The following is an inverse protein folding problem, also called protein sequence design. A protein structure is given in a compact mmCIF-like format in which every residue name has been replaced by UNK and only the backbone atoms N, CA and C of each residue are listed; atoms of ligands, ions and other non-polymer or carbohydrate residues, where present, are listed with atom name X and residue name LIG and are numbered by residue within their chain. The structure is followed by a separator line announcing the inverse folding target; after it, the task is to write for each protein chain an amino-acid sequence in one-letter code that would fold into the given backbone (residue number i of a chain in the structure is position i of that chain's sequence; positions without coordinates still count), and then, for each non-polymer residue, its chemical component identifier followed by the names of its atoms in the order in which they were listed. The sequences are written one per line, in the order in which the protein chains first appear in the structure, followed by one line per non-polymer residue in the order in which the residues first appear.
data_IF_621805814238
#
_entry.id   IF_621805814238
#
_cell.length_a   1.000
_cell.length_b   1.000
_cell.length_c   1.000
_cell.angle_alpha   90.00
_cell.angle_beta   90.00
_cell.angle_gamma   90.00
#
_symmetry.space_group_name_H-M   'P 1'
#
loop_
_entity.id
_entity.type
_entity.pdbx_description
1 polymer ?
#
# COMPACT_ATOMS: atom_id res chain seq x y z
N UNK A 1 -31.28 -15.82 -9.20
CA UNK A 1 -30.36 -16.14 -10.53
C UNK A 1 -30.99 -14.99 -11.85
N UNK A 2 -30.66 -14.27 -12.38
CA UNK A 2 -30.78 -12.87 -13.47
C UNK A 2 -30.42 -13.71 -14.90
N UNK A 3 -31.06 -14.19 -15.70
CA UNK A 3 -31.07 -14.37 -16.97
C UNK A 3 -30.89 -12.49 -17.62
N UNK A 4 -29.36 -11.80 -18.10
CA UNK A 4 -29.11 -11.32 -18.90
C UNK A 4 -29.09 -11.80 -20.16
N UNK A 5 -30.38 -11.22 -20.85
CA UNK A 5 -30.92 -12.06 -21.99
C UNK A 5 -29.88 -10.68 -23.30
N UNK A 6 -29.53 -11.52 -24.29
CA UNK A 6 -29.34 -11.22 -25.52
C UNK A 6 -29.09 -9.48 -26.23
N UNK A 7 -29.50 -8.26 -24.94
CA UNK A 7 -29.50 -7.05 -25.35
C UNK A 7 -27.53 -6.93 -25.17
N UNK A 8 -27.39 -6.85 -26.62
CA UNK A 8 -26.12 -5.97 -26.87
C UNK A 8 -24.97 -6.29 -25.24
N UNK A 9 -24.28 -7.44 -25.06
CA UNK A 9 -23.51 -7.49 -24.42
C UNK A 9 -22.40 -6.21 -24.39
N UNK A 10 -22.25 -5.24 -23.44
CA UNK A 10 -21.32 -4.04 -23.51
C UNK A 10 -20.23 -4.68 -22.65
N UNK A 11 -19.15 -4.61 -22.99
CA UNK A 11 -17.68 -4.68 -22.80
C UNK A 11 -17.03 -3.68 -22.59
N UNK A 12 -16.44 -3.66 -21.84
CA UNK A 12 -14.99 -2.47 -21.42
C UNK A 12 -14.56 -1.84 -22.31
N UNK A 13 -14.10 -0.77 -22.82
CA UNK A 13 -13.44 -0.54 -24.42
C UNK A 13 -12.03 -0.41 -24.04
N UNK A 14 -11.74 0.33 -23.16
CA UNK A 14 -10.36 1.08 -23.03
C UNK A 14 -9.68 0.75 -20.77
N UNK A 15 -8.86 1.22 -20.95
CA UNK A 15 -8.08 1.01 -19.03
C UNK A 15 -8.98 2.10 -18.13
N UNK A 16 -9.42 3.03 -19.04
CA UNK A 16 -10.25 4.35 -18.22
C UNK A 16 -11.62 4.18 -17.93
N UNK A 17 -12.31 3.12 -18.79
CA UNK A 17 -13.77 1.69 -18.50
C UNK A 17 -13.53 1.29 -17.96
N UNK A 18 -12.22 -0.24 -17.42
CA UNK A 18 -12.36 -0.81 -16.77
C UNK A 18 -12.26 -0.59 -15.22
N UNK A 19 -12.96 -0.79 -14.36
CA UNK A 19 -13.26 -0.75 -13.09
C UNK A 19 -11.15 -1.80 -12.56
N UNK A 20 -11.34 -1.43 -11.94
CA UNK A 20 -9.93 -1.56 -10.76
C UNK A 20 -10.19 -3.35 -10.69
N UNK A 21 -10.76 -3.29 -9.64
CA UNK A 21 -11.68 -4.23 -9.00
C UNK A 21 -12.18 -5.48 -9.87
N UNK A 22 -12.26 -5.11 -11.73
CA UNK A 22 -12.57 -6.18 -12.35
C UNK A 22 -11.26 -6.78 -13.11
N UNK A 23 -10.31 -5.98 -13.43
CA UNK A 23 -9.22 -6.00 -13.98
C UNK A 23 -8.15 -7.31 -12.66
N UNK A 24 -8.49 -6.74 -11.33
CA UNK A 24 -8.10 -7.85 -10.21
C UNK A 24 -8.58 -9.05 -9.92
N UNK A 25 -9.80 -9.34 -10.62
CA UNK A 25 -10.66 -10.76 -10.38
C UNK A 25 -10.20 -11.35 -11.69
N UNK A 26 -9.94 -10.80 -12.50
CA UNK A 26 -9.57 -11.14 -13.70
C UNK A 26 -8.17 -11.74 -13.52
N UNK A 27 -7.20 -10.85 -13.36
CA UNK A 27 -5.83 -11.74 -12.86
C UNK A 27 -6.05 -12.37 -12.05
N UNK A 28 -6.60 -13.00 -11.39
CA UNK A 28 -6.45 -13.70 -9.94
C UNK A 28 -7.51 -14.86 -10.16
N UNK A 29 -8.22 -15.10 -11.12
CA UNK A 29 -9.39 -16.05 -10.81
C UNK A 29 -9.53 -16.70 -12.37
N UNK A 30 -8.87 -16.01 -13.79
CA UNK A 30 -8.43 -16.32 -14.67
C UNK A 30 -10.53 -16.16 -15.85
N UNK A 31 -11.14 -15.21 -15.09
CA UNK A 31 -12.53 -15.38 -15.49
C UNK A 31 -12.77 -14.39 -16.44
N UNK A 32 -12.58 -13.94 -17.76
CA UNK A 32 -12.82 -12.69 -18.56
C UNK A 32 -14.28 -12.78 -18.51
N UNK A 33 -15.46 -12.96 -18.06
CA UNK A 33 -16.60 -12.54 -17.71
C UNK A 33 -16.46 -11.53 -17.16
N UNK A 34 -15.72 -10.87 -16.12
CA UNK A 34 -15.38 -9.65 -16.02
C UNK A 34 -15.06 -8.28 -16.25
N UNK A 35 -14.92 -8.85 -17.71
CA UNK A 35 -15.04 -7.78 -18.90
C UNK A 35 -16.20 -7.40 -19.20
N UNK A 36 -17.36 -8.37 -18.93
CA UNK A 36 -18.92 -7.42 -19.22
C UNK A 36 -19.50 -6.64 -18.58
N UNK A 37 -19.87 -5.38 -18.96
CA UNK A 37 -20.37 -4.43 -17.71
C UNK A 37 -21.77 -5.07 -16.71
N UNK A 38 -21.31 -4.92 -15.40
CA UNK A 38 -22.30 -5.35 -14.33
C UNK A 38 -22.69 -7.37 -14.50
N UNK A 39 -21.39 -7.89 -15.20
CA UNK A 39 -21.50 -9.47 -14.72
C UNK A 39 -20.48 -9.75 -12.91
N UNK A 40 -21.65 -10.28 -12.67
CA UNK A 40 -21.50 -10.77 -11.12
C UNK A 40 -21.11 -12.63 -11.20
N UNK A 41 -19.91 -12.82 -10.27
CA UNK A 41 -19.98 -14.06 -10.26
C UNK A 41 -20.99 -15.19 -10.08
N UNK A 42 -21.29 -16.55 -11.40
CA UNK A 42 -22.25 -17.10 -11.33
C UNK A 42 -23.72 -16.89 -12.41
N UNK A 43 -23.45 -15.66 -13.08
CA UNK A 43 -24.51 -14.87 -14.01
C UNK A 43 -24.11 -15.68 -15.10
N UNK A 44 -25.12 -16.39 -16.12
CA UNK A 44 -24.96 -16.65 -17.33
C UNK A 44 -24.73 -15.99 -18.62
N UNK A 45 -23.95 -15.67 -18.99
CA UNK A 45 -23.31 -15.28 -19.94
C UNK A 45 -22.90 -15.79 -21.84
N UNK A 46 -23.84 -15.63 -22.36
CA UNK A 46 -23.69 -15.93 -23.76
C UNK A 46 -22.96 -15.30 -24.51
N UNK A 47 -21.38 -15.34 -24.50
CA UNK A 47 -20.49 -14.49 -25.23
C UNK A 47 -19.21 -15.32 -25.09
N UNK A 48 -18.24 -15.09 -26.57
CA UNK A 48 -17.13 -16.07 -26.46
C UNK A 48 -15.88 -15.62 -25.42
N UNK A 49 -15.63 -16.38 -24.52
CA UNK A 49 -14.75 -15.97 -23.37
C UNK A 49 -13.04 -15.83 -23.92
N UNK A 50 -12.78 -16.32 -25.01
CA UNK A 50 -11.84 -16.24 -25.89
C UNK A 50 -11.81 -14.38 -26.46
N UNK A 51 -13.01 -14.40 -27.02
CA UNK A 51 -13.01 -13.01 -27.56
C UNK A 51 -12.88 -11.78 -26.39
N UNK A 52 -13.05 -12.12 -24.90
CA UNK A 52 -12.91 -11.17 -23.71
C UNK A 52 -11.59 -10.89 -23.57
N UNK A 53 -10.99 -12.50 -23.43
CA UNK A 53 -9.22 -12.59 -22.58
C UNK A 53 -8.62 -11.96 -24.19
N UNK A 54 -9.15 -12.05 -25.61
CA UNK A 54 -8.06 -11.06 -26.61
C UNK A 54 -8.40 -9.51 -26.05
N UNK A 55 -9.74 -9.07 -25.53
CA UNK A 55 -9.53 -7.86 -25.81
C UNK A 55 -9.48 -7.08 -24.87
N UNK A 56 -9.51 -7.93 -23.28
CA UNK A 56 -8.40 -7.68 -22.53
C UNK A 56 -7.31 -7.52 -22.47
N UNK A 57 -6.19 -8.18 -22.90
CA UNK A 57 -5.12 -8.16 -23.70
C UNK A 57 -5.14 -6.69 -24.64
N UNK A 58 -5.47 -6.53 -25.29
CA UNK A 58 -5.47 -5.97 -26.37
C UNK A 58 -5.45 -3.90 -24.98
N UNK A 59 -6.78 -4.00 -24.17
CA UNK A 59 -6.28 -2.89 -22.86
C UNK A 59 -5.40 -3.39 -22.31
N UNK A 60 -4.81 -4.26 -21.89
CA UNK A 60 -3.42 -4.34 -21.21
C UNK A 60 -2.32 -3.68 -22.09
N UNK A 61 -2.02 -3.84 -23.07
CA UNK A 61 -1.14 -3.56 -24.01
C UNK A 61 -1.14 -2.07 -24.11
N UNK A 62 -2.63 -1.78 -24.27
CA UNK A 62 -2.40 -0.54 -24.10
C UNK A 62 -2.19 0.67 -22.99
N UNK A 63 -2.71 -0.01 -22.24
CA UNK A 63 -2.78 0.30 -20.62
C UNK A 63 -0.82 0.69 -20.40
N UNK A 64 -0.34 -0.99 -21.08
CA UNK A 64 1.17 -0.42 -20.44
C UNK A 64 1.94 0.24 -21.59
N UNK A 65 1.67 0.61 -22.50
CA UNK A 65 2.00 1.89 -23.30
C UNK A 65 2.10 3.02 -22.61
N UNK A 66 0.61 3.11 -22.66
CA UNK A 66 0.12 4.77 -21.85
C UNK A 66 1.06 4.68 -20.05
N UNK A 67 1.62 3.81 -19.74
CA UNK A 67 2.47 3.96 -18.29
C UNK A 67 3.98 3.41 -18.57
N UNK A 68 4.58 4.68 -18.60
CA UNK A 68 5.80 4.20 -18.60
C UNK A 68 6.53 3.37 -17.85
N UNK A 69 5.99 1.59 -17.62
CA UNK A 69 6.20 1.45 -15.88
C UNK A 69 7.69 0.67 -15.78
N UNK A 70 8.81 1.01 -14.83
CA UNK A 70 9.21 0.19 -14.22
C UNK A 70 8.81 -0.52 -12.89
N UNK A 71 7.96 -1.55 -13.18
CA UNK A 71 6.94 -2.22 -12.04
C UNK A 71 7.84 -2.66 -10.73
N UNK A 72 8.79 -3.19 -11.26
CA UNK A 72 9.60 -3.55 -10.08
C UNK A 72 10.33 -2.65 -8.26
N UNK A 73 10.42 -1.21 -9.15
CA UNK A 73 10.91 -0.21 -8.15
C UNK A 73 9.62 0.36 -7.53
N UNK A 74 8.26 0.03 -7.46
CA UNK A 74 6.99 0.32 -6.96
C UNK A 74 7.15 -0.94 -5.39
N UNK A 75 7.41 -2.09 -5.87
CA UNK A 75 6.93 -2.89 -4.57
C UNK A 75 7.85 -1.97 -3.48
N UNK A 76 9.55 -2.17 -4.04
CA UNK A 76 10.76 -1.66 -3.26
C UNK A 76 10.63 -0.14 -2.58
N UNK A 77 10.03 0.35 -3.20
CA UNK A 77 9.52 1.85 -3.12
C UNK A 77 8.49 1.85 -1.89
N UNK A 78 7.65 0.93 -1.71
CA UNK A 78 6.59 1.07 -1.11
C UNK A 78 6.93 0.18 0.40
N UNK A 79 7.20 -0.81 0.12
CA UNK A 79 8.46 -1.21 1.91
C UNK A 79 9.31 0.12 1.91
N UNK A 80 9.69 0.23 1.57
CA UNK A 80 10.65 1.70 1.92
C UNK A 80 9.70 2.57 2.78
N UNK A 81 8.47 2.90 1.96
CA UNK A 81 7.73 4.43 2.51
C UNK A 81 6.85 3.59 3.73
N UNK A 82 6.46 2.52 3.78
CA UNK A 82 5.71 1.80 5.04
C UNK A 82 6.20 1.57 6.31
N UNK A 83 8.03 1.66 6.14
CA UNK A 83 8.99 1.43 7.23
C UNK A 83 9.12 2.53 7.82
N UNK A 84 9.46 3.55 6.80
CA UNK A 84 9.41 5.40 6.80
C UNK A 84 8.43 6.01 7.90
N UNK A 85 6.97 5.32 7.45
CA UNK A 85 5.75 6.02 8.33
C UNK A 85 5.42 5.18 9.76
N UNK A 86 5.92 4.17 9.82
CA UNK A 86 6.10 3.16 10.67
C UNK A 86 7.35 3.61 11.87
N UNK A 87 8.08 4.07 11.50
CA UNK A 87 9.28 4.88 11.92
C UNK A 87 8.94 6.16 12.45
N UNK A 88 8.25 7.10 12.02
CA UNK A 88 7.36 8.32 12.32
C UNK A 88 6.31 7.57 13.34
N UNK A 89 5.61 7.01 13.20
CA UNK A 89 4.77 6.79 14.48
C UNK A 89 5.36 6.39 15.53
N UNK A 90 5.94 5.37 15.58
CA UNK A 90 6.73 4.93 16.56
C UNK A 90 7.60 6.35 17.54
N UNK A 91 8.37 6.97 16.62
CA UNK A 91 9.21 8.21 16.90
C UNK A 91 7.91 9.19 17.57
N UNK A 92 7.01 9.46 17.33
CA UNK A 92 6.05 10.55 17.59
C UNK A 92 5.52 9.62 19.36
N UNK A 93 5.62 8.26 19.31
CA UNK A 93 5.08 7.46 20.87
C UNK A 93 6.63 7.51 22.00
N UNK A 94 7.49 7.71 21.03
CA UNK A 94 8.42 8.05 22.10
C UNK A 94 8.60 9.39 22.99
N UNK A 95 8.40 10.21 22.13
CA UNK A 95 7.86 11.72 22.21
C UNK A 95 6.80 11.71 23.65
N UNK A 96 5.98 11.09 23.09
CA UNK A 96 4.62 10.90 24.35
C UNK A 96 5.39 10.31 25.34
N UNK A 97 5.61 9.23 25.60
CA UNK A 97 6.43 8.02 26.41
C UNK A 97 7.54 9.51 27.41
N UNK A 98 8.41 10.27 26.70
CA UNK A 98 9.03 10.99 27.34
C UNK A 98 8.66 11.83 28.08
N UNK A 99 7.41 13.00 27.61
CA UNK A 99 6.77 13.88 28.13
C UNK A 99 6.12 13.44 29.43
N UNK A 100 5.29 12.05 29.26
CA UNK A 100 5.21 11.24 30.15
C UNK A 100 5.38 10.83 31.31
N UNK A 101 6.77 10.58 31.11
CA UNK A 101 7.86 10.50 32.21
C UNK A 101 8.26 11.59 32.45
N UNK A 102 8.66 12.63 32.35
CA UNK A 102 8.90 13.80 32.64
C UNK A 102 7.55 14.26 33.73
N UNK A 103 6.36 14.38 33.02
CA UNK A 103 5.33 14.62 34.17
C UNK A 103 5.44 13.78 35.21
N UNK A 104 5.83 12.72 35.33
CA UNK A 104 5.55 11.83 36.21
C UNK A 104 6.73 12.51 37.47
N UNK A 105 8.08 12.58 36.62
CA UNK A 105 9.14 12.92 37.84
C UNK A 105 8.63 14.10 38.43
N UNK A 106 8.01 15.12 37.49
CA UNK A 106 7.68 16.34 38.49
C UNK A 106 5.97 16.82 39.55
N UNK A 107 5.30 14.86 39.22
CA UNK A 107 4.72 14.32 40.21
C UNK A 107 4.77 13.85 41.46
N UNK A 108 6.49 13.30 41.07
CA UNK A 108 7.11 12.80 42.35
C UNK A 108 7.16 14.07 43.16
N UNK A 109 8.04 15.09 42.66
CA UNK A 109 8.56 16.04 43.43
C UNK A 109 7.36 16.78 44.59
N UNK A 110 5.74 16.58 43.89
CA UNK A 110 4.87 16.96 44.45
C UNK A 110 4.11 16.41 45.15
N UNK A 111 4.74 14.98 45.47
CA UNK A 111 3.90 13.52 45.86
C UNK A 111 2.89 13.73 45.63
N UNK A 112 3.01 13.46 44.26
CA UNK A 112 1.11 13.32 43.26
C UNK A 112 2.06 12.15 42.35
N UNK A 113 0.77 11.07 42.79
CA UNK A 113 0.77 9.74 42.35
C UNK A 113 1.19 9.81 40.93
N UNK A 114 2.45 9.02 40.18
CA UNK A 114 2.36 8.89 38.85
C UNK A 114 0.94 7.92 37.90
N UNK A 115 0.83 8.69 36.83
CA UNK A 115 0.10 8.25 35.23
C UNK A 115 0.31 7.74 34.38
N UNK A 116 -0.03 7.14 33.88
CA UNK A 116 0.77 6.04 33.02
C UNK A 116 -0.99 5.43 31.94
N UNK A 117 -1.84 5.66 32.48
CA UNK A 117 -3.20 5.70 31.29
C UNK A 117 -2.86 6.19 30.47
N UNK A 118 -2.31 7.30 29.64
CA UNK A 118 -2.40 7.87 28.30
C UNK A 118 -1.20 7.21 27.80
N UNK A 119 -0.01 6.62 28.56
CA UNK A 119 1.00 5.40 27.91
C UNK A 119 -0.14 4.32 27.60
N UNK A 120 -0.58 3.56 28.32
CA UNK A 120 -1.41 2.38 27.86
C UNK A 120 -2.92 2.82 26.92
N UNK A 121 -3.24 3.38 26.66
CA UNK A 121 -4.02 4.15 25.95
C UNK A 121 -3.51 3.80 24.58
N UNK A 122 -2.24 4.66 24.22
CA UNK A 122 -1.54 4.67 23.42
C UNK A 122 -1.21 3.82 22.55
N UNK A 123 -0.31 2.67 23.68
CA UNK A 123 -0.05 1.23 23.15
C UNK A 123 -0.96 0.43 22.84
N UNK A 124 -1.82 0.28 22.99
CA UNK A 124 -3.45 -0.59 23.01
C UNK A 124 -3.38 -0.16 20.91
N UNK A 125 -3.12 0.74 20.55
CA UNK A 125 -3.39 1.44 19.43
C UNK A 125 -2.43 0.78 18.32
N UNK A 126 -1.10 0.51 18.90
CA UNK A 126 -0.20 0.05 18.12
C UNK A 126 0.39 -1.35 18.62
N UNK A 127 1.02 -2.25 17.79
CA UNK A 127 1.29 -3.69 17.50
C UNK A 127 2.84 -3.53 17.83
N UNK A 128 2.79 -3.34 19.03
CA UNK A 128 4.13 -3.20 20.13
C UNK A 128 4.34 -4.34 21.31
N UNK A 129 5.78 -4.82 21.06
CA UNK A 129 5.66 -5.55 22.64
C UNK A 129 5.71 -4.91 23.89
N UNK A 130 4.47 -5.19 24.84
CA UNK A 130 4.02 -4.36 26.14
C UNK A 130 5.02 -4.29 26.98
N UNK A 131 5.23 -3.73 28.07
CA UNK A 131 5.90 -3.51 29.42
C UNK A 131 5.70 -2.57 30.13
N UNK A 132 5.32 -2.31 31.66
CA UNK A 132 4.99 -1.51 32.42
C UNK A 132 5.60 -0.71 32.68
N UNK A 133 6.77 -0.56 32.57
CA UNK A 133 8.06 -0.33 33.13
C UNK A 133 7.94 1.09 31.49
N UNK A 134 8.11 2.47 31.95
CA UNK A 134 7.93 3.03 30.47
C UNK A 134 9.49 3.47 30.18
N UNK A 135 10.78 3.06 30.66
CA UNK A 135 11.83 2.86 30.44
C UNK A 135 12.33 1.75 29.30
N UNK A 136 11.67 0.43 29.92
CA UNK A 136 12.03 -0.67 28.60
C UNK A 136 11.06 -0.53 28.18
N UNK A 137 9.65 -0.01 27.89
CA UNK A 137 9.14 0.16 26.67
C UNK A 137 9.66 0.88 25.79
N UNK A 138 10.38 2.12 26.22
CA UNK A 138 11.14 3.16 25.11
C UNK A 138 12.11 2.15 24.56
N UNK A 139 13.31 1.78 25.14
CA UNK A 139 13.79 0.72 24.36
C UNK A 139 12.89 -0.29 23.89
N UNK A 140 11.85 -0.88 24.14
CA UNK A 140 11.09 -2.05 23.04
C UNK A 140 10.89 -0.75 21.62
N UNK A 141 10.23 0.45 21.60
CA UNK A 141 10.11 1.05 20.51
C UNK A 141 11.39 1.30 19.79
N UNK A 142 12.20 1.73 20.33
CA UNK A 142 13.32 2.02 19.60
C UNK A 142 14.29 0.29 19.59
N UNK A 143 13.92 -0.64 19.94
CA UNK A 143 14.44 -1.80 19.13
C UNK A 143 13.78 -1.94 17.46
N UNK A 144 12.61 -2.18 17.88
CA UNK A 144 11.54 -1.70 16.71
C UNK A 144 11.70 -0.65 15.86
N UNK A 145 11.60 0.54 15.59
CA UNK A 145 11.97 1.29 15.05
C UNK A 145 13.80 1.22 14.36
N UNK A 146 14.51 0.45 14.81
CA UNK A 146 16.03 0.03 14.33
C UNK A 146 15.40 -1.21 13.52
N UNK A 147 14.76 -1.94 13.57
CA UNK A 147 13.92 -3.24 12.79
C UNK A 147 13.44 -2.26 11.57
N UNK A 148 12.45 -1.19 11.22
CA UNK A 148 12.29 -0.95 10.53
C UNK A 148 13.25 0.36 10.09
N UNK A 149 14.72 0.70 10.54
CA UNK A 149 15.30 1.59 9.45
C UNK A 149 16.42 0.69 8.88
N UNK A 150 16.64 -0.63 9.13
CA UNK A 150 16.93 -1.86 8.81
C UNK A 150 16.27 -2.07 7.29
N UNK A 151 14.74 -2.48 7.63
CA UNK A 151 14.29 -2.82 6.10
C UNK A 151 14.36 -1.29 5.02
N UNK A 152 13.91 -0.16 5.88
CA UNK A 152 14.38 1.09 4.65
C UNK A 152 15.49 0.96 3.86
N UNK A 153 16.50 0.29 4.62
CA UNK A 153 18.26 0.64 4.03
C UNK A 153 18.26 -0.62 3.03
N UNK A 154 17.56 -1.65 3.08
CA UNK A 154 17.28 -2.79 2.20
C UNK A 154 16.52 -2.62 1.10
N UNK A 155 15.15 -2.06 1.35
CA UNK A 155 14.32 -1.36 0.19
C UNK A 155 15.27 -0.15 -0.69
N UNK A 156 15.94 0.71 0.16
CA UNK A 156 16.89 1.57 -1.16
C UNK A 156 17.83 0.96 -1.16
N UNK A 157 18.62 -0.07 -0.82
CA UNK A 157 19.69 -1.07 -1.71
C UNK A 157 19.14 -1.64 -2.77
N UNK A 158 17.98 -2.33 -2.70
CA UNK A 158 17.34 -3.00 -3.64
C UNK A 158 16.66 -2.03 -4.59
N UNK A 159 15.95 -0.76 -4.45
CA UNK A 159 15.73 0.20 -5.51
C UNK A 159 17.44 0.89 -6.16
N UNK A 160 18.07 0.50 -6.12
CA UNK A 160 19.49 1.46 -6.14
C UNK A 160 20.31 0.02 -7.05
N UNK A 161 19.39 -1.07 -6.86
CA UNK A 161 20.07 -2.30 -7.21
C UNK A 161 19.58 -2.78 -8.35
N UNK A 162 17.86 -2.52 -8.68
CA UNK A 162 16.90 -2.57 -9.99
C UNK A 162 17.14 -2.29 -11.35
N UNK A 163 18.94 -1.50 -11.17
CA UNK A 163 19.09 -0.75 -12.91
C UNK A 163 19.89 -2.20 -13.48
N UNK A 164 20.10 -3.10 -13.00
CA UNK A 164 20.65 -4.64 -13.72
C UNK A 164 20.19 -5.93 -13.67
N UNK A 165 19.25 -6.26 -13.07
CA UNK A 165 18.82 -8.11 -12.64
C UNK A 165 17.13 -8.12 -12.75
N UNK A 166 16.36 -8.43 -13.94
CA UNK A 166 14.98 -8.87 -14.08
C UNK A 166 15.54 -10.02 -13.09
N UNK A 167 14.42 -10.06 -12.14
CA UNK A 167 14.47 -11.32 -11.61
C UNK A 167 12.65 -11.44 -11.91
N UNK A 168 12.20 -12.40 -11.92
CA UNK A 168 10.52 -12.70 -12.01
C UNK A 168 10.33 -12.99 -10.41
N UNK A 169 9.70 -11.48 -10.06
CA UNK A 169 9.20 -11.69 -8.74
C UNK A 169 7.83 -11.78 -9.13
N UNK A 170 6.89 -12.88 -8.63
CA UNK A 170 5.50 -12.97 -8.73
C UNK A 170 4.66 -11.96 -8.33
N UNK A 171 3.77 -11.48 -9.07
CA UNK A 171 3.52 -10.11 -9.12
C UNK A 171 1.99 -10.35 -8.48
N UNK A 172 1.50 -9.87 -6.92
CA UNK A 172 0.54 -9.96 -6.35
C UNK A 172 -0.23 -8.35 -6.36
N UNK A 173 -1.03 -8.34 -6.94
CA UNK A 173 -2.19 -7.11 -7.22
C UNK A 173 -2.54 -6.77 -6.02
N UNK A 174 -2.74 -7.76 -5.20
CA UNK A 174 -3.17 -7.18 -3.46
C UNK A 174 -2.47 -6.25 -3.06
N UNK A 175 -0.99 -6.84 -3.13
CA UNK A 175 0.15 -6.40 -2.55
C UNK A 175 0.26 -4.93 -2.97
N UNK A 176 0.50 -4.56 -4.26
CA UNK A 176 0.53 -3.59 -4.83
C UNK A 176 -0.52 -2.38 -4.60
N UNK A 177 -1.99 -2.69 -4.69
CA UNK A 177 -2.58 -1.72 -4.23
C UNK A 177 -2.72 -0.97 -3.03
N UNK A 178 -2.75 -2.28 -1.90
CA UNK A 178 -2.26 -2.01 -0.82
C UNK A 178 -1.14 -0.91 -0.49
N UNK A 179 -0.33 -0.99 -0.74
CA UNK A 179 1.23 -0.53 -0.98
C UNK A 179 0.77 0.82 -1.70
N UNK A 180 0.18 1.42 -2.63
CA UNK A 180 0.07 2.42 -3.55
C UNK A 180 -0.93 3.12 -2.08
N UNK A 181 -1.80 2.56 -1.72
CA UNK A 181 -2.87 3.60 -0.84
C UNK A 181 -2.24 4.12 0.15
N UNK A 182 -1.37 2.88 0.56
CA UNK A 182 -0.33 3.28 2.07
C UNK A 182 0.36 4.09 1.58
N UNK A 183 0.91 4.34 0.93
CA UNK A 183 2.38 5.27 0.72
C UNK A 183 1.52 6.29 0.16
N UNK A 184 0.57 6.65 -0.49
CA UNK A 184 -0.33 8.20 -0.69
C UNK A 184 -1.19 8.25 0.45
N UNK A 185 -1.39 7.57 1.30
CA UNK A 185 -2.14 8.12 2.87
C UNK A 185 -3.68 8.28 1.88
N UNK A 186 -3.68 7.62 1.50
CA UNK A 186 -5.38 7.24 0.37
C UNK A 186 -6.36 5.52 0.79
N UNK A 187 -7.78 5.99 1.32
CA UNK A 187 -8.31 5.19 1.14
C UNK A 187 -9.26 5.15 0.14
N UNK A 188 -9.09 4.28 -1.29
CA UNK A 188 -9.94 4.01 -2.32
C UNK A 188 -10.68 2.97 -2.95
N UNK A 189 -11.56 2.86 -2.43
CA UNK A 189 -12.46 1.39 -2.86
C UNK A 189 -11.96 0.89 -4.46
N UNK A 190 -11.96 -0.28 -4.93
CA UNK A 190 -10.99 -0.05 -5.77
C UNK A 190 -12.22 -0.62 -6.89
N UNK A 191 -13.78 -0.67 -6.48
CA UNK A 191 -15.02 -0.58 -7.49
C UNK A 191 -14.70 1.06 -8.03
N UNK A 192 -14.36 2.02 -7.12
CA UNK A 192 -14.81 3.06 -7.96
C UNK A 192 -13.53 3.87 -8.73
N UNK A 193 -12.29 2.96 -8.77
CA UNK A 193 -11.36 3.42 -9.44
C UNK A 193 -11.61 2.64 -11.25
N UNK A 194 -11.07 2.94 -11.97
CA UNK A 194 -10.29 2.67 -13.02
C UNK A 194 -9.05 2.33 -13.38
N UNK A 195 -8.78 1.06 -14.21
CA UNK A 195 -7.25 0.99 -14.26
C UNK A 195 -6.39 1.56 -14.82
N UNK A 196 -7.13 2.55 -15.29
CA UNK A 196 -5.85 3.87 -15.67
C UNK A 196 -5.70 4.77 -14.26
N UNK A 197 -7.04 5.21 -13.44
CA UNK A 197 -6.42 5.66 -12.48
C UNK A 197 -5.65 4.94 -11.40
N UNK A 198 -6.12 4.07 -11.60
CA UNK A 198 -4.84 2.81 -10.55
C UNK A 198 -3.09 3.30 -10.80
N UNK A 199 -3.03 3.27 -12.15
CA UNK A 199 -1.44 3.72 -12.63
C UNK A 199 -1.16 4.97 -12.70
N UNK A 200 -2.43 6.21 -12.78
CA UNK A 200 -1.77 7.47 -12.65
C UNK A 200 -1.53 7.72 -10.92
N UNK A 201 -2.25 7.09 -10.04
CA UNK A 201 -1.80 6.60 -8.85
C UNK A 201 -1.03 5.74 -8.43
N UNK A 202 -0.08 4.94 -8.99
CA UNK A 202 0.89 4.57 -8.64
C UNK A 202 1.96 5.62 -9.64
N UNK A 203 1.71 6.46 -10.73
CA UNK A 203 2.98 7.18 -11.19
C UNK A 203 2.99 8.51 -9.97
N UNK A 204 1.97 8.78 -9.75
CA UNK A 204 2.12 9.68 -8.21
C UNK A 204 3.04 9.43 -7.30
N UNK A 205 2.80 7.75 -6.78
CA UNK A 205 3.48 7.70 -5.79
C UNK A 205 5.03 7.44 -6.02
N UNK A 206 5.22 7.11 -6.95
CA UNK A 206 6.21 6.87 -7.50
C UNK A 206 7.11 8.39 -7.58
N UNK A 207 6.92 9.42 -7.64
CA UNK A 207 6.85 10.97 -7.74
C UNK A 207 7.01 10.93 -6.91
N UNK A 208 6.23 10.47 -5.67
CA UNK A 208 6.21 11.43 -4.00
C UNK A 208 7.63 10.37 -3.58
N UNK A 209 7.99 9.48 -4.50
CA UNK A 209 8.74 8.58 -3.33
C UNK A 209 10.34 9.71 -4.02
N UNK A 210 10.56 10.01 -5.12
CA UNK A 210 11.49 10.36 -5.97
C UNK A 210 11.91 11.92 -5.49
N UNK A 211 10.67 12.78 -4.97
CA UNK A 211 10.86 13.86 -4.47
C UNK A 211 11.50 13.76 -3.09
N UNK A 212 11.07 12.74 -2.09
CA UNK A 212 11.73 12.63 -0.97
C UNK A 212 13.07 12.13 -1.00
N UNK A 213 13.31 11.41 -1.77
CA UNK A 213 14.94 10.56 -2.43
C UNK A 213 15.80 12.12 -2.34
N UNK A 214 15.18 12.90 -4.02
CA UNK A 214 16.29 13.91 -4.04
C UNK A 214 16.17 15.07 -2.26
N UNK A 215 15.59 15.15 -1.30
CA UNK A 215 15.47 16.06 -0.74
C UNK A 215 16.04 15.45 0.48
N UNK A 216 16.72 13.73 0.92
CA UNK A 216 17.35 13.48 1.38
C UNK A 216 18.77 13.57 0.98
N UNK A 217 18.88 13.48 -0.29
CA UNK A 217 19.94 13.31 -1.05
C UNK A 217 20.99 14.98 -0.94
N UNK A 218 20.07 15.94 -0.74
CA UNK A 218 20.61 17.38 -0.84
C UNK A 218 20.72 17.63 0.79
N UNK A 219 20.45 16.83 1.76
CA UNK A 219 20.86 17.50 3.58
C UNK A 219 22.01 16.72 3.66
N UNK A 220 22.66 16.37 2.93
CA UNK A 220 23.74 15.65 3.23
C UNK A 220 25.04 16.69 2.89
#
# INVERSE_FOLDING_TARGET
MKKIKKHKVRIYQDSKELPFYNYKRIIQTGDFFYMVKGYEAGDRIDFDASELEKKFDSIIQDFALSQDTKNEDIINYSNYLIAVNEIGKLEIVLQIIDLVVDANEKRKALNINEDNETIKDLLSKIKVQKNEDPIIQKQKIKDKIQKFKNQVEKAKSSILKSEKEEEEIEYDIDEQYISVCLGLEIHVDPKLISLYEFGVMVKMLVSKVEAINKSNNNAR
#
